data_IF_970612708312
#
_entry.id   IF_970612708312
#
_cell.length_a   1.000
_cell.length_b   1.000
_cell.length_c   1.000
_cell.angle_alpha   90.00
_cell.angle_beta   90.00
_cell.angle_gamma   90.00
#
_symmetry.space_group_name_H-M   'P 1'
#
loop_
_entity.id
_entity.type
_entity.pdbx_description
1 polymer ?
#
# COMPACT_ATOMS: atom_id res chain seq x y z
N UNK A 1 -15.54 -4.55 15.88
CA UNK A 1 -16.17 -5.52 14.90
C UNK A 1 -14.73 -5.62 14.40
N UNK A 2 -13.94 -6.48 14.66
CA UNK A 2 -12.21 -5.87 13.77
C UNK A 2 -12.80 -6.70 12.32
N UNK A 3 -12.47 -6.18 11.16
CA UNK A 3 -12.33 -6.06 9.79
C UNK A 3 -10.90 -6.77 9.80
N UNK A 4 -10.86 -7.77 9.26
CA UNK A 4 -9.48 -8.50 8.70
C UNK A 4 -8.75 -7.35 7.96
N UNK A 5 -7.98 -6.17 8.41
CA UNK A 5 -6.78 -5.47 8.33
C UNK A 5 -5.36 -6.08 7.44
N UNK A 6 -4.98 -5.01 6.49
CA UNK A 6 -3.36 -5.79 5.82
C UNK A 6 -2.63 -5.02 6.28
N UNK A 7 -1.15 -5.03 6.42
CA UNK A 7 -0.31 -4.00 6.42
C UNK A 7 0.32 -3.47 5.48
N UNK A 8 -0.33 -2.20 4.41
CA UNK A 8 -0.13 -1.73 3.26
C UNK A 8 1.04 -0.57 3.19
N UNK A 9 1.48 -0.33 1.94
CA UNK A 9 2.03 1.34 1.52
C UNK A 9 1.05 1.87 0.77
N UNK A 10 0.69 3.03 1.29
CA UNK A 10 0.18 4.33 0.14
C UNK A 10 0.79 4.69 -0.59
N UNK A 11 0.35 5.10 -1.53
CA UNK A 11 1.16 5.54 -2.51
C UNK A 11 0.33 7.27 -3.23
N UNK A 12 0.64 8.41 -3.52
CA UNK A 12 -0.05 9.22 -4.38
C UNK A 12 0.60 9.08 -5.91
N UNK A 13 0.07 9.43 -6.93
CA UNK A 13 -0.05 9.56 -7.96
C UNK A 13 0.86 11.31 -8.62
N UNK A 14 2.03 10.73 -8.89
CA UNK A 14 2.96 12.22 -9.11
C UNK A 14 2.76 12.60 -10.35
N UNK A 15 1.80 12.95 -11.46
CA UNK A 15 1.31 13.73 -12.42
C UNK A 15 3.04 14.38 -13.39
N UNK A 16 3.50 15.25 -12.37
CA UNK A 16 4.63 15.88 -12.51
C UNK A 16 5.75 14.84 -13.62
N UNK A 17 6.21 13.96 -12.49
CA UNK A 17 7.25 12.87 -12.59
C UNK A 17 6.68 11.52 -13.36
N UNK A 18 5.53 11.46 -13.82
CA UNK A 18 4.14 10.12 -13.97
C UNK A 18 4.84 8.93 -13.15
N UNK A 19 5.17 9.46 -12.18
CA UNK A 19 5.96 7.85 -11.44
C UNK A 19 4.70 7.74 -9.78
N UNK A 20 4.56 6.63 -9.00
CA UNK A 20 3.73 6.66 -7.76
C UNK A 20 4.93 6.87 -6.86
N UNK A 21 4.61 7.99 -5.30
CA UNK A 21 5.70 8.13 -4.71
C UNK A 21 4.83 8.17 -2.90
N UNK A 22 5.95 7.30 -2.66
CA UNK A 22 5.07 6.42 -1.77
C UNK A 22 5.04 7.64 -0.31
N UNK A 23 3.56 7.52 0.13
CA UNK A 23 3.36 8.53 0.70
C UNK A 23 2.85 8.42 2.04
N UNK A 24 2.55 7.45 2.42
CA UNK A 24 1.87 6.62 4.16
C UNK A 24 2.24 5.15 4.03
N UNK A 25 2.66 4.96 5.46
CA UNK A 25 2.55 3.42 5.90
C UNK A 25 1.00 3.05 6.95
N UNK A 26 0.54 1.97 6.48
CA UNK A 26 -0.59 2.17 7.05
C UNK A 26 -1.01 0.70 7.09
N UNK A 27 -2.50 0.21 6.52
CA UNK A 27 -3.28 -0.58 6.98
C UNK A 27 -4.68 -0.66 6.45
N UNK A 28 -4.94 -1.46 5.26
CA UNK A 28 -5.70 -1.38 4.36
C UNK A 28 -6.82 -2.33 4.92
N UNK A 29 -8.24 -2.25 4.42
CA UNK A 29 -9.31 -3.17 4.69
C UNK A 29 -9.76 -3.66 3.69
N UNK A 30 -9.64 -4.41 3.16
CA UNK A 30 -9.80 -5.02 1.72
C UNK A 30 -11.16 -6.02 1.73
N UNK A 31 -11.63 -6.49 2.81
CA UNK A 31 -13.13 -6.88 3.25
C UNK A 31 -13.99 -5.75 3.59
N UNK A 32 -14.13 -4.77 2.47
CA UNK A 32 -15.11 -4.19 2.27
C UNK A 32 -16.19 -4.36 1.64
N UNK A 33 -17.46 -3.97 2.36
CA UNK A 33 -18.50 -4.15 1.29
C UNK A 33 -19.30 -3.46 0.68
N UNK A 34 -20.09 -3.52 -0.49
CA UNK A 34 -20.27 -2.17 -1.37
C UNK A 34 -21.01 -1.14 -0.27
N UNK A 35 -22.13 -1.43 0.62
CA UNK A 35 -22.26 -0.43 1.37
C UNK A 35 -21.72 -0.02 2.53
N UNK A 36 -20.17 -0.08 2.45
CA UNK A 36 -19.60 0.76 3.52
C UNK A 36 -19.38 2.10 2.95
N UNK A 37 -19.53 2.58 3.94
CA UNK A 37 -19.23 4.08 4.24
C UNK A 37 -18.49 4.50 4.71
N UNK A 38 -17.50 6.00 4.61
CA UNK A 38 -16.89 6.41 5.09
C UNK A 38 -16.90 8.13 4.84
N UNK A 39 -17.15 8.16 6.32
CA UNK A 39 -17.82 9.38 6.58
C UNK A 39 -19.07 9.69 6.23
N UNK A 40 -19.98 8.71 6.03
CA UNK A 40 -21.44 8.51 4.98
C UNK A 40 -21.78 8.68 3.60
N UNK A 41 -20.09 8.76 2.74
CA UNK A 41 -19.60 8.48 1.39
C UNK A 41 -19.69 7.12 1.55
N UNK A 42 -20.21 6.42 0.45
CA UNK A 42 -20.02 5.16 -0.37
C UNK A 42 -18.81 4.94 -0.74
N UNK A 43 -18.55 4.02 -0.53
CA UNK A 43 -16.75 3.93 -0.46
C UNK A 43 -17.00 3.40 -2.32
N UNK A 44 -17.01 3.84 -3.16
CA UNK A 44 -17.20 3.41 -4.59
C UNK A 44 -15.99 2.09 -4.96
N UNK A 45 -16.07 1.00 -5.80
CA UNK A 45 -15.71 -0.09 -5.92
C UNK A 45 -14.02 -0.09 -6.53
N UNK A 46 -13.76 1.11 -6.75
CA UNK A 46 -12.27 1.50 -7.01
C UNK A 46 -11.64 2.00 -5.62
N UNK A 47 -12.53 2.13 -4.78
CA UNK A 47 -11.70 2.58 -3.67
C UNK A 47 -11.97 1.81 -2.45
N UNK A 48 -10.56 1.78 -1.21
CA UNK A 48 -10.59 0.73 -0.49
C UNK A 48 -10.56 1.98 1.29
N UNK A 49 -11.11 1.36 2.12
CA UNK A 49 -10.61 1.99 3.32
C UNK A 49 -9.31 1.92 3.66
N UNK A 50 -8.83 2.77 4.42
CA UNK A 50 -7.23 2.20 4.90
C UNK A 50 -6.84 3.44 6.18
N UNK A 51 -6.22 3.28 7.17
CA UNK A 51 -5.28 3.79 8.04
C UNK A 51 -4.47 4.28 8.16
N UNK A 52 -4.09 5.45 8.25
CA UNK A 52 -2.65 5.97 8.45
C UNK A 52 -1.53 5.61 9.90
N UNK A 53 -0.42 4.83 9.50
CA UNK A 53 0.05 4.60 10.62
C UNK A 53 1.39 5.70 10.66
N UNK A 54 1.84 6.24 9.67
CA UNK A 54 3.31 6.31 9.63
C UNK A 54 2.95 7.68 8.25
N UNK A 55 3.05 8.74 8.11
CA UNK A 55 3.34 9.87 7.24
C UNK A 55 4.93 9.29 6.63
N UNK A 56 4.71 9.07 5.42
CA UNK A 56 6.28 9.39 4.93
C UNK A 56 6.44 10.75 3.99
N UNK A 57 5.53 11.46 3.59
CA UNK A 57 5.01 12.66 3.00
C UNK A 57 4.36 13.78 3.48
N UNK A 58 5.22 14.78 4.50
CA UNK A 58 4.37 15.58 4.89
C UNK A 58 3.94 16.90 4.27
N UNK A 59 3.17 17.46 4.15
CA UNK A 59 2.50 18.50 3.51
C UNK A 59 1.88 18.18 2.40
N UNK A 60 1.33 16.66 1.98
CA UNK A 60 0.83 16.19 1.08
C UNK A 60 -0.82 16.09 1.26
N UNK A 61 -1.29 16.25 0.22
CA UNK A 61 -2.86 16.12 0.15
C UNK A 61 -3.25 14.72 0.11
N UNK A 62 -4.39 14.35 0.66
CA UNK A 62 -5.10 13.25 0.52
C UNK A 62 -5.67 12.77 -0.64
N UNK A 63 -5.44 11.71 -1.48
CA UNK A 63 -6.05 11.42 -2.58
C UNK A 63 -7.68 11.88 -2.60
N UNK A 64 -8.24 11.63 -1.59
CA UNK A 64 -9.81 11.65 -1.40
C UNK A 64 -9.63 12.52 0.05
N UNK A 65 -9.94 13.64 0.28
CA UNK A 65 -9.91 14.70 1.13
C UNK A 65 -11.11 14.17 2.06
N UNK A 66 -11.33 14.15 3.24
CA UNK A 66 -12.33 14.15 4.25
C UNK A 66 -12.67 15.74 5.07
N UNK A 67 -13.91 15.88 5.41
CA UNK A 67 -14.43 16.96 6.11
C UNK A 67 -13.41 17.13 7.55
N UNK A 68 -12.70 16.23 7.83
CA UNK A 68 -11.87 16.15 8.67
C UNK A 68 -10.65 16.22 8.98
N UNK A 69 -9.93 16.01 7.61
CA UNK A 69 -8.43 15.74 7.20
C UNK A 69 -8.06 16.24 5.79
N UNK A 70 -7.74 17.12 5.71
CA UNK A 70 -6.66 17.19 3.92
C UNK A 70 -5.81 16.67 3.66
N UNK A 71 -4.63 17.07 4.49
CA UNK A 71 -3.30 16.56 4.69
C UNK A 71 -2.85 14.87 5.46
N UNK A 72 -2.28 14.11 4.87
CA UNK A 72 -1.98 12.60 5.31
C UNK A 72 -1.59 13.14 6.38
N UNK A 73 -0.90 13.82 7.03
CA UNK A 73 -0.54 13.54 8.70
C UNK A 73 -1.30 13.80 9.37
N UNK A 74 -2.67 14.92 9.18
CA UNK A 74 -3.60 14.75 9.54
C UNK A 74 -4.66 13.94 9.83
N UNK A 75 -4.73 12.80 9.15
CA UNK A 75 -5.53 11.21 8.78
C UNK A 75 -4.83 10.37 9.38
N UNK A 76 -3.48 10.88 10.23
CA UNK A 76 -2.92 9.62 10.98
C UNK A 76 -4.02 9.11 12.38
N UNK A 77 -4.35 7.76 11.95
CA UNK A 77 -5.12 7.09 13.41
C UNK A 77 -6.74 7.48 12.80
N UNK A 78 -7.04 7.98 11.55
CA UNK A 78 -8.04 8.23 11.07
C UNK A 78 -8.41 6.84 10.03
N UNK A 79 -9.85 6.79 9.52
CA UNK A 79 -10.25 6.01 8.01
C UNK A 79 -10.05 7.12 7.00
N UNK A 80 -9.15 6.97 6.28
CA UNK A 80 -9.40 7.35 4.17
C UNK A 80 -10.18 6.35 3.38
N UNK A 81 -10.37 7.60 2.47
CA UNK A 81 -10.80 6.53 1.42
C UNK A 81 -9.01 6.54 0.58
N UNK A 82 -8.76 5.63 -0.70
CA UNK A 82 -7.87 5.34 -1.03
C UNK A 82 -7.90 4.49 -2.16
N UNK A 83 -7.43 5.17 -3.50
CA UNK A 83 -7.55 4.63 -4.38
C UNK A 83 -6.86 3.05 -4.64
N UNK A 84 -7.71 2.16 -5.10
CA UNK A 84 -7.22 0.69 -4.71
C UNK A 84 -5.72 0.71 -6.02
N UNK A 85 -5.39 0.98 -6.90
CA UNK A 85 -4.24 0.76 -7.75
C UNK A 85 -3.16 1.52 -7.34
N UNK A 86 -3.09 2.47 -6.13
CA UNK A 86 -1.96 3.36 -4.99
C UNK A 86 -1.86 2.36 -3.64
N UNK A 87 -2.61 1.12 -3.32
CA UNK A 87 -2.47 0.65 -2.04
C UNK A 87 -1.85 -0.69 -2.53
N UNK A 88 -0.60 -0.79 -1.92
CA UNK A 88 0.14 -1.86 -2.11
C UNK A 88 0.27 -2.74 -0.77
N UNK A 89 -0.33 -3.98 -0.67
CA UNK A 89 -0.75 -4.81 0.75
C UNK A 89 0.47 -5.76 0.30
N UNK A 90 1.22 -5.54 2.01
CA UNK A 90 2.22 -6.65 1.98
C UNK A 90 1.53 -7.65 2.68
N UNK A 91 1.67 -8.71 0.90
CA UNK A 91 1.31 -9.66 1.71
C UNK A 91 2.37 -10.61 1.63
N UNK A 92 2.90 -10.51 2.90
CA UNK A 92 4.07 -11.50 3.31
C UNK A 92 4.13 -12.68 2.62
N UNK A 93 4.15 -12.79 1.19
CA UNK A 93 4.88 -14.27 0.28
C UNK A 93 5.73 -15.00 1.40
N UNK A 94 5.19 -16.14 2.23
CA UNK A 94 6.31 -17.07 2.49
C UNK A 94 7.30 -17.06 1.29
N UNK A 95 8.57 -17.02 1.28
CA UNK A 95 9.52 -17.18 0.43
C UNK A 95 9.11 -18.32 -0.47
N UNK A 96 8.82 -18.49 -1.37
CA UNK A 96 8.87 -19.28 -2.55
C UNK A 96 8.67 -18.29 -3.58
N UNK A 97 10.16 -17.73 -4.80
CA UNK A 97 10.97 -19.02 -5.51
C UNK A 97 12.39 -18.40 -5.43
N UNK A 98 13.15 -19.03 -4.98
CA UNK A 98 14.76 -19.42 -5.14
C UNK A 98 14.43 -20.74 -6.01
N UNK A 99 14.71 -20.50 -7.69
CA UNK A 99 14.31 -21.39 -8.18
C UNK A 99 16.45 -21.98 -8.32
N UNK A 100 16.26 -22.91 -8.62
CA UNK A 100 17.97 -23.65 -8.55
C UNK A 100 18.15 -23.45 -9.78
N UNK A 101 18.87 -22.82 -10.47
CA UNK A 101 20.03 -23.09 -11.51
C UNK A 101 21.32 -23.48 -11.55
N UNK A 102 21.70 -25.00 -11.41
CA UNK A 102 22.83 -25.31 -11.68
C UNK A 102 23.14 -25.01 -13.04
N UNK A 103 24.70 -24.80 -12.99
CA UNK A 103 25.19 -25.09 -14.26
C UNK A 103 26.42 -24.32 -14.22
N UNK A 104 27.61 -25.42 -14.88
CA UNK A 104 28.66 -26.29 -14.63
C UNK A 104 30.15 -26.14 -13.76
N UNK A 105 30.56 -27.45 -13.03
CA UNK A 105 31.91 -26.97 -12.71
C UNK A 105 32.75 -26.98 -14.06
N UNK A 106 33.37 -26.20 -14.27
CA UNK A 106 34.22 -26.09 -15.12
C UNK A 106 35.87 -25.24 -14.83
N UNK A 107 36.40 -25.62 -14.27
CA UNK A 107 37.83 -25.29 -14.31
C UNK A 107 38.94 -26.82 -13.81
N UNK A 108 39.50 -27.29 -14.86
CA UNK A 108 40.94 -28.04 -14.86
C UNK A 108 42.24 -27.88 -14.61
N UNK A 109 42.51 -27.87 -13.34
CA UNK A 109 44.11 -27.81 -13.74
C UNK A 109 44.52 -28.14 -12.36
N UNK A 110 45.19 -29.56 -12.54
CA UNK A 110 46.45 -29.80 -13.19
C UNK A 110 47.80 -29.30 -12.35
N UNK A 111 48.40 -29.56 -11.19
CA UNK A 111 49.83 -29.96 -10.96
C UNK A 111 50.10 -30.32 -9.70
N UNK A 112 50.63 -31.54 -8.84
CA UNK A 112 51.94 -31.79 -8.80
C UNK A 112 52.14 -33.00 -8.45
#
# INVERSE_FOLDING_TARGET
MPNASKECHLFLLDLINRGDVLAANGRAYMECVPTDTIYGIPLGEENVRVTITVPKLKGALLPIPTHEATFIEEAIGGFVAWPKRLVVVQTSLSQASKGPSNAPDREAEGKK
#
